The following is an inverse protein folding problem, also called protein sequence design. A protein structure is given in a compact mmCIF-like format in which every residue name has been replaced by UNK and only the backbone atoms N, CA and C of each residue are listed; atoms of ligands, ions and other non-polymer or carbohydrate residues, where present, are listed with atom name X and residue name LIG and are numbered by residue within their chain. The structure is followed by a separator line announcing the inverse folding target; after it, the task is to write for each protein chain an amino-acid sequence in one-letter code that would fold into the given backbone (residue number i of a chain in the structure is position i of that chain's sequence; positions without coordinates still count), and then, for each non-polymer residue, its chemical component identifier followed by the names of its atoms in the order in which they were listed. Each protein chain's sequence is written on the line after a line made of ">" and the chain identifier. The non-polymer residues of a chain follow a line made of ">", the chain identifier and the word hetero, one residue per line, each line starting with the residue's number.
data_IF_657071887250
#
_entry.id   IF_657071887250
#
_cell.length_a   1.000
_cell.length_b   1.000
_cell.length_c   1.000
_cell.angle_alpha   90.00
_cell.angle_beta   90.00
_cell.angle_gamma   90.00
#
_symmetry.space_group_name_H-M   'P 1'
#
loop_
_entity.id
_entity.type
_entity.pdbx_description
1 polymer ?
#
# COMPACT_ATOMS: atom_id res chain seq x y z
N UNK A 1 -1.36 -22.36 15.82
CA UNK A 1 0.04 -21.77 15.98
C UNK A 1 -0.24 -20.58 16.88
N UNK A 2 1.22 -20.70 17.76
CA UNK A 2 1.55 -19.62 18.82
C UNK A 2 1.12 -18.50 18.65
N UNK A 3 0.85 -17.30 19.22
CA UNK A 3 1.13 -15.86 19.03
C UNK A 3 2.09 -15.03 19.69
N UNK A 4 3.18 -15.85 20.33
CA UNK A 4 3.90 -15.25 20.94
C UNK A 4 5.38 -16.48 20.63
N UNK A 5 6.16 -15.89 19.81
CA UNK A 5 7.45 -16.50 19.58
C UNK A 5 8.18 -16.57 20.53
N UNK A 6 9.12 -17.63 20.83
CA UNK A 6 10.40 -17.20 21.53
C UNK A 6 12.04 -17.76 20.88
N UNK A 7 12.62 -16.47 20.43
CA UNK A 7 13.79 -16.27 19.54
C UNK A 7 14.85 -17.26 19.98
N UNK A 8 15.43 -18.51 20.96
CA UNK A 8 16.19 -19.46 21.63
C UNK A 8 16.36 -20.63 20.18
N UNK A 9 14.95 -20.48 19.34
CA UNK A 9 14.74 -21.65 18.05
C UNK A 9 15.89 -20.63 16.75
N UNK A 10 15.83 -19.53 16.80
CA UNK A 10 15.89 -18.50 15.55
C UNK A 10 17.33 -18.26 15.60
N UNK A 11 17.92 -17.84 16.73
CA UNK A 11 19.38 -17.51 16.60
C UNK A 11 20.11 -18.62 16.64
N UNK A 12 19.98 -19.96 16.18
CA UNK A 12 20.32 -21.06 16.08
C UNK A 12 20.67 -21.13 14.63
N UNK A 13 19.54 -20.42 13.29
CA UNK A 13 19.26 -21.13 11.78
C UNK A 13 19.58 -20.13 11.30
N UNK A 14 19.77 -18.45 11.68
CA UNK A 14 19.44 -17.64 11.14
C UNK A 14 20.09 -16.24 11.07
N UNK A 15 21.43 -16.08 11.63
CA UNK A 15 22.64 -15.56 11.92
C UNK A 15 23.72 -15.66 10.72
N UNK A 16 23.96 -15.50 9.78
CA UNK A 16 24.98 -15.38 9.25
C UNK A 16 26.19 -14.87 9.99
N UNK A 17 26.96 -15.33 10.98
CA UNK A 17 27.77 -15.01 11.69
C UNK A 17 28.66 -15.20 10.90
N UNK A 18 28.44 -13.87 9.77
CA UNK A 18 29.86 -13.33 8.67
C UNK A 18 31.04 -12.69 10.11
N UNK A 19 31.88 -13.30 10.98
CA UNK A 19 33.03 -12.99 11.60
C UNK A 19 32.95 -13.54 12.70
N UNK A 20 32.42 -14.85 13.02
CA UNK A 20 32.39 -15.44 14.34
C UNK A 20 32.58 -16.57 14.13
N UNK A 21 33.98 -16.71 14.50
CA UNK A 21 34.20 -18.51 14.53
C UNK A 21 33.90 -18.96 15.58
N UNK A 22 33.53 -20.43 15.30
CA UNK A 22 32.90 -21.58 15.88
C UNK A 22 32.97 -21.97 16.99
N UNK A 23 33.43 -20.62 18.11
CA UNK A 23 33.62 -21.25 19.63
C UNK A 23 32.91 -20.72 20.38
N UNK A 24 31.94 -19.55 20.12
CA UNK A 24 31.14 -18.61 21.14
C UNK A 24 29.93 -19.07 21.48
N UNK A 25 29.12 -20.23 20.80
CA UNK A 25 28.01 -20.56 20.90
C UNK A 25 27.57 -21.59 21.83
N UNK A 26 29.08 -22.56 22.01
CA UNK A 26 28.43 -23.63 23.00
C UNK A 26 28.83 -22.77 24.55
N UNK A 27 28.89 -21.65 25.02
CA UNK A 27 28.90 -21.32 26.26
C UNK A 27 27.41 -21.10 27.05
N UNK A 28 26.76 -21.13 26.39
CA UNK A 28 24.98 -20.60 26.99
C UNK A 28 24.44 -21.67 27.34
N UNK A 29 24.90 -22.86 27.02
CA UNK A 29 24.28 -23.44 27.49
C UNK A 29 24.23 -24.44 29.02
N UNK A 30 25.33 -23.90 29.40
CA UNK A 30 25.62 -24.01 30.89
C UNK A 30 25.89 -23.07 32.45
N UNK A 31 24.75 -22.64 31.90
CA UNK A 31 24.42 -21.73 33.34
C UNK A 31 25.12 -20.78 34.05
N UNK A 32 26.55 -20.62 33.59
CA UNK A 32 27.43 -20.00 34.51
C UNK A 32 27.62 -18.39 33.97
N UNK A 33 27.79 -17.67 34.83
CA UNK A 33 27.92 -16.11 34.57
C UNK A 33 29.36 -16.10 34.47
N UNK A 34 30.13 -16.29 33.24
CA UNK A 34 31.61 -15.69 33.06
C UNK A 34 31.50 -14.18 32.42
N UNK A 35 31.99 -13.70 33.10
CA UNK A 35 32.10 -11.90 32.72
C UNK A 35 33.84 -12.49 32.12
N UNK A 36 33.90 -12.60 30.64
CA UNK A 36 35.11 -12.29 29.76
C UNK A 36 34.72 -11.24 28.51
N UNK A 37 35.86 -10.82 28.53
CA UNK A 37 35.83 -9.87 27.35
C UNK A 37 35.36 -10.44 25.93
N UNK A 38 35.14 -11.67 25.56
CA UNK A 38 34.69 -12.19 25.07
C UNK A 38 32.62 -12.15 25.02
N UNK A 39 32.35 -12.70 25.95
CA UNK A 39 31.02 -12.04 26.39
C UNK A 39 30.87 -10.82 26.28
N UNK A 40 31.40 -9.79 26.77
CA UNK A 40 30.82 -8.39 26.40
C UNK A 40 30.84 -7.91 25.06
N UNK A 41 31.92 -8.64 24.18
CA UNK A 41 31.50 -8.25 22.40
C UNK A 41 30.51 -8.86 22.24
N UNK A 42 30.21 -10.36 22.51
CA UNK A 42 28.83 -11.04 22.29
C UNK A 42 27.59 -10.12 22.68
N UNK A 43 27.39 -9.49 23.79
CA UNK A 43 26.60 -9.24 24.33
C UNK A 43 26.10 -7.63 23.50
N UNK A 44 27.29 -7.01 23.20
CA UNK A 44 27.17 -5.79 22.19
C UNK A 44 27.42 -6.59 20.86
N UNK A 45 27.54 -7.32 20.57
CA UNK A 45 26.74 -7.63 19.16
C UNK A 45 25.57 -8.16 18.79
N UNK A 46 25.23 -9.02 19.56
CA UNK A 46 23.40 -9.29 20.29
C UNK A 46 22.44 -7.90 20.43
N UNK A 47 23.27 -6.96 21.42
CA UNK A 47 22.56 -5.82 21.80
C UNK A 47 22.78 -4.71 20.29
N UNK A 48 23.44 -4.97 19.31
CA UNK A 48 23.80 -3.95 18.36
C UNK A 48 22.03 -3.60 17.17
N UNK A 49 22.14 -2.78 16.84
CA UNK A 49 21.12 -2.13 15.94
C UNK A 49 20.93 -2.95 14.87
N UNK A 50 21.76 -4.06 14.01
CA UNK A 50 21.75 -5.01 13.10
C UNK A 50 20.70 -6.13 13.68
N UNK A 51 21.21 -6.13 14.94
CA UNK A 51 20.63 -7.70 15.69
C UNK A 51 19.03 -7.32 16.19
N UNK A 52 18.51 -5.77 16.56
CA UNK A 52 17.29 -5.45 16.41
C UNK A 52 16.61 -5.28 15.20
N UNK A 53 17.14 -4.88 14.01
CA UNK A 53 16.65 -5.10 13.15
C UNK A 53 15.89 -6.33 12.30
N UNK A 54 17.24 -7.47 12.64
CA UNK A 54 16.52 -9.37 12.77
C UNK A 54 15.59 -9.20 12.97
N UNK A 55 15.58 -8.93 14.21
CA UNK A 55 14.55 -9.43 15.46
C UNK A 55 13.16 -9.08 15.31
N UNK A 56 13.07 -8.10 14.88
CA UNK A 56 12.18 -7.02 14.36
C UNK A 56 11.28 -7.45 13.05
N UNK A 57 12.22 -7.64 12.02
CA UNK A 57 11.80 -8.63 10.80
C UNK A 57 11.40 -9.90 11.11
N UNK A 58 12.06 -10.48 11.81
CA UNK A 58 11.47 -12.09 12.50
C UNK A 58 9.85 -11.98 12.64
N UNK A 59 9.93 -10.99 13.99
CA UNK A 59 8.78 -10.70 14.24
C UNK A 59 7.54 -10.45 13.00
N UNK A 60 7.74 -9.27 12.08
CA UNK A 60 6.71 -9.60 11.34
C UNK A 60 6.82 -10.78 10.48
N UNK A 61 7.59 -11.56 10.13
CA UNK A 61 7.64 -12.81 9.38
C UNK A 61 7.23 -13.77 9.70
N UNK A 62 6.88 -13.93 11.71
CA UNK A 62 6.27 -15.04 12.48
C UNK A 62 4.69 -14.49 12.31
N UNK A 63 4.78 -12.94 12.38
CA UNK A 63 2.79 -12.89 12.13
C UNK A 63 2.31 -13.21 10.76
N UNK A 64 3.17 -12.78 10.09
CA UNK A 64 2.58 -12.85 8.50
C UNK A 64 2.62 -14.38 8.04
N UNK A 65 3.05 -15.28 8.57
CA UNK A 65 3.06 -16.42 8.62
C UNK A 65 1.77 -17.03 9.21
N UNK A 66 2.07 -17.02 10.65
CA UNK A 66 0.56 -17.07 11.62
C UNK A 66 -0.75 -16.86 10.39
N UNK A 67 -1.09 -15.41 10.18
CA UNK A 67 -2.20 -14.98 9.42
C UNK A 67 -2.58 -16.00 7.95
N UNK A 68 -1.31 -16.64 7.47
CA UNK A 68 -1.30 -16.99 6.27
C UNK A 68 -1.24 -18.67 6.25
N UNK A 69 -1.45 -19.48 7.97
CA UNK A 69 -1.26 -20.61 8.28
C UNK A 69 0.02 -21.44 7.80
N UNK A 70 1.01 -21.15 7.65
CA UNK A 70 2.26 -21.24 7.26
C UNK A 70 3.12 -21.39 8.36
N UNK A 71 3.62 -22.56 8.18
CA UNK A 71 4.65 -23.18 9.99
C UNK A 71 5.51 -21.77 10.21
N UNK A 72 6.36 -21.61 8.99
CA UNK A 72 7.48 -21.04 8.80
C UNK A 72 7.73 -20.11 7.55
N UNK A 73 8.19 -18.92 7.74
CA UNK A 73 9.04 -18.46 6.53
C UNK A 73 10.49 -18.20 6.75
N UNK A 74 10.75 -19.05 7.57
CA UNK A 74 12.30 -19.18 8.17
C UNK A 74 13.21 -20.54 7.56
N UNK A 75 12.28 -21.44 8.30
CA UNK A 75 12.85 -22.61 7.86
C UNK A 75 12.57 -23.66 7.16
N UNK A 76 11.66 -23.19 5.59
CA UNK A 76 10.67 -24.10 4.60
C UNK A 76 11.00 -22.76 3.44
N UNK A 77 11.06 -23.14 2.51
CA UNK A 77 10.85 -22.97 1.38
C UNK A 77 9.66 -22.79 0.11
N UNK A 78 9.15 -24.23 0.62
CA UNK A 78 7.99 -24.96 -0.20
C UNK A 78 6.66 -24.26 -0.36
N UNK A 79 6.60 -23.12 0.92
CA UNK A 79 5.18 -22.14 1.12
C UNK A 79 5.43 -21.70 -0.76
N UNK A 80 6.15 -21.56 -1.34
CA UNK A 80 6.07 -20.91 -2.74
C UNK A 80 5.85 -21.72 -3.81
N UNK A 81 6.10 -22.86 -3.13
CA UNK A 81 5.87 -24.02 -4.63
C UNK A 81 4.00 -24.06 -4.75
N UNK A 82 3.46 -23.55 -3.88
CA UNK A 82 1.77 -23.77 -4.48
C UNK A 82 0.84 -22.71 -5.17
N UNK A 83 1.58 -22.55 -6.71
CA UNK A 83 0.75 -21.10 -6.79
C UNK A 83 -0.65 -20.72 -7.24
N UNK A 84 -1.61 -21.64 -6.84
CA UNK A 84 -2.59 -21.36 -6.33
C UNK A 84 -3.24 -21.25 -4.14
N UNK A 85 -2.32 -21.32 -3.62
CA UNK A 85 -1.90 -20.28 -2.36
C UNK A 85 -2.32 -19.22 -2.24
N UNK A 86 -3.26 -18.29 -1.18
CA UNK A 86 -3.66 -17.12 -1.29
C UNK A 86 -2.38 -16.34 -0.89
N UNK A 87 -0.99 -16.94 0.33
CA UNK A 87 -0.13 -16.71 0.13
C UNK A 87 0.89 -16.22 -1.05
N UNK A 88 0.87 -17.31 -1.99
CA UNK A 88 1.48 -17.39 -3.06
C UNK A 88 1.35 -15.86 -4.07
N UNK A 89 -0.56 -16.06 -4.16
CA UNK A 89 -0.85 -14.96 -4.97
C UNK A 89 -0.52 -13.48 -4.69
N UNK A 90 -0.71 -13.61 -3.40
CA UNK A 90 -0.51 -12.21 -2.55
C UNK A 90 0.94 -11.41 -3.11
N UNK A 91 1.83 -12.40 -2.37
CA UNK A 91 3.30 -12.15 -2.07
C UNK A 91 3.66 -12.00 -3.72
N UNK A 92 3.40 -12.66 -4.58
CA UNK A 92 3.72 -12.56 -6.27
C UNK A 92 3.05 -11.13 -6.72
N UNK A 93 1.95 -10.60 -6.36
CA UNK A 93 1.15 -9.53 -7.01
C UNK A 93 1.49 -8.32 -6.12
N UNK A 94 2.19 -8.67 -4.54
CA UNK A 94 3.07 -7.27 -4.02
C UNK A 94 3.89 -7.22 -5.02
N UNK A 95 4.88 -7.91 -5.37
CA UNK A 95 5.90 -7.89 -5.95
C UNK A 95 6.03 -7.17 -7.27
N UNK A 96 5.01 -7.80 -8.43
CA UNK A 96 4.15 -7.53 -9.37
C UNK A 96 4.19 -5.66 -9.03
N UNK A 97 3.19 -5.28 -7.93
CA UNK A 97 3.32 -4.02 -7.83
C UNK A 97 4.28 -3.11 -7.42
N UNK A 98 5.32 -3.85 -6.94
CA UNK A 98 6.35 -3.49 -6.30
C UNK A 98 7.79 -3.05 -7.36
N UNK A 99 7.47 -3.68 -7.92
CA UNK A 99 8.41 -3.54 -9.64
C UNK A 99 7.74 -2.62 -10.14
N UNK A 100 6.85 -3.01 -10.77
CA UNK A 100 5.86 -2.13 -11.82
C UNK A 100 5.66 -0.50 -11.42
N UNK A 101 5.68 -0.47 -10.05
CA UNK A 101 5.70 1.13 -9.45
C UNK A 101 7.21 1.47 -9.24
N UNK A 102 8.14 1.18 -9.08
CA UNK A 102 9.18 1.42 -9.22
C UNK A 102 9.67 1.93 -10.80
N UNK A 103 9.09 1.15 -11.97
CA UNK A 103 9.40 0.76 -13.15
C UNK A 103 8.94 2.35 -14.15
N UNK A 104 7.09 2.82 -13.34
CA UNK A 104 6.47 3.63 -13.84
C UNK A 104 7.42 4.98 -13.41
N UNK A 105 8.69 5.28 -12.21
CA UNK A 105 8.98 6.93 -11.85
C UNK A 105 10.62 6.47 -12.55
N UNK A 106 10.88 5.10 -12.93
CA UNK A 106 12.27 4.81 -13.76
C UNK A 106 11.80 3.73 -14.65
N UNK A 107 12.13 3.95 -16.14
CA UNK A 107 11.98 2.93 -17.20
C UNK A 107 12.87 1.67 -17.05
N UNK A 108 14.24 2.16 -16.15
CA UNK A 108 15.26 1.11 -16.49
C UNK A 108 15.65 0.61 -14.76
N UNK A 109 14.75 0.90 -14.26
CA UNK A 109 15.11 0.82 -12.72
C UNK A 109 15.31 -1.11 -12.52
N UNK A 110 14.51 -1.75 -13.21
CA UNK A 110 14.53 -3.43 -13.45
C UNK A 110 16.25 -4.06 -13.80
N UNK A 111 16.57 -3.40 -14.70
CA UNK A 111 18.06 -3.64 -15.27
C UNK A 111 18.99 -2.74 -14.14
N UNK A 112 19.03 -1.78 -13.58
CA UNK A 112 20.23 -0.87 -12.66
C UNK A 112 19.83 -1.92 -11.59
N UNK A 113 18.72 -2.01 -10.84
CA UNK A 113 18.68 -3.14 -9.50
C UNK A 113 19.20 -4.64 -9.65
N UNK A 114 19.49 -5.22 -11.06
CA UNK A 114 20.00 -6.45 -11.31
C UNK A 114 21.39 -6.52 -11.18
N UNK A 115 21.81 -5.37 -11.84
CA UNK A 115 23.52 -5.33 -11.03
C UNK A 115 23.70 -4.74 -9.75
N UNK A 116 22.99 -4.17 -9.03
CA UNK A 116 23.30 -4.62 -7.72
C UNK A 116 22.58 -5.65 -7.12
N UNK A 117 22.17 -6.41 -7.27
CA UNK A 117 21.21 -7.51 -6.74
C UNK A 117 22.39 -9.16 -7.20
N UNK A 118 23.07 -8.78 -8.04
CA UNK A 118 24.49 -9.53 -8.46
C UNK A 118 25.55 -9.56 -7.61
N UNK A 119 25.99 -7.83 -7.57
CA UNK A 119 27.29 -7.40 -6.53
C UNK A 119 27.06 -7.84 -5.73
N UNK A 120 25.67 -7.76 -4.70
CA UNK A 120 25.00 -7.71 -3.34
C UNK A 120 24.77 -9.39 -3.11
N UNK A 121 24.92 -10.52 -4.07
CA UNK A 121 24.39 -11.93 -4.11
C UNK A 121 23.60 -12.12 -3.99
N UNK A 122 22.63 -11.59 -4.40
CA UNK A 122 21.15 -11.41 -4.03
C UNK A 122 20.34 -12.56 -5.47
N UNK A 123 21.09 -12.36 -6.10
CA UNK A 123 20.47 -12.81 -7.68
C UNK A 123 20.33 -14.50 -7.92
N UNK A 124 20.87 -15.08 -6.72
CA UNK A 124 20.52 -16.75 -7.10
C UNK A 124 19.56 -16.74 -5.56
N UNK A 125 19.46 -18.46 -5.52
CA UNK A 125 18.62 -19.25 -4.39
C UNK A 125 18.99 -20.26 -4.51
N UNK A 126 19.52 -20.62 -3.32
CA UNK A 126 19.95 -22.12 -2.91
C UNK A 126 18.42 -22.57 -2.23
N UNK A 127 17.70 -23.97 -2.54
CA UNK A 127 16.94 -24.40 -2.02
C UNK A 127 17.36 -25.20 -0.32
N UNK A 128 16.86 -25.43 0.44
CA UNK A 128 17.14 -25.38 1.75
C UNK A 128 17.66 -27.17 1.95
N UNK A 129 16.52 -28.01 0.77
CA UNK A 129 15.92 -29.26 0.87
C UNK A 129 17.02 -29.84 0.10
N UNK A 130 16.86 -29.13 -1.12
CA UNK A 130 17.70 -30.18 -1.84
C UNK A 130 19.15 -29.07 -3.12
N UNK A 131 19.70 -29.98 -3.54
CA UNK A 131 20.55 -28.81 -4.53
C UNK A 131 20.40 -28.12 -6.06
N UNK A 132 18.58 -27.67 -5.99
CA UNK A 132 18.59 -26.72 -6.99
C UNK A 132 18.48 -25.57 -6.82
N UNK A 133 19.14 -24.63 -7.53
CA UNK A 133 19.23 -23.22 -7.37
C UNK A 133 17.98 -22.33 -8.78
N UNK A 134 17.78 -21.46 -8.03
CA UNK A 134 16.70 -20.68 -8.85
C UNK A 134 17.61 -19.20 -9.10
N UNK A 135 17.39 -18.70 -10.28
CA UNK A 135 17.99 -17.40 -10.17
C UNK A 135 17.04 -16.01 -10.80
N UNK A 136 17.13 -14.67 -10.98
CA UNK A 136 16.73 -13.67 -11.03
C UNK A 136 16.73 -13.77 -12.69
N UNK A 137 15.58 -13.72 -13.72
CA UNK A 137 15.81 -13.83 -15.09
C UNK A 137 15.58 -12.56 -14.97
N UNK A 138 15.82 -12.09 -16.69
CA UNK A 138 15.49 -11.04 -17.45
C UNK A 138 14.72 -10.48 -17.61
N UNK A 139 13.78 -10.87 -16.81
CA UNK A 139 12.03 -10.14 -16.70
C UNK A 139 11.68 -10.31 -15.51
N UNK A 140 11.02 -9.18 -14.85
CA UNK A 140 10.69 -8.87 -13.62
C UNK A 140 9.66 -9.59 -13.34
N UNK A 141 8.63 -10.24 -14.52
CA UNK A 141 7.73 -10.38 -14.27
C UNK A 141 7.58 -12.07 -13.88
N UNK A 142 8.64 -13.11 -13.89
CA UNK A 142 9.44 -13.97 -13.54
C UNK A 142 8.90 -14.90 -12.19
N UNK A 143 8.02 -15.64 -12.09
CA UNK A 143 8.61 -16.59 -10.96
C UNK A 143 9.55 -16.50 -10.08
N UNK A 144 10.33 -17.01 -10.93
CA UNK A 144 11.55 -17.19 -10.37
C UNK A 144 12.43 -16.31 -10.03
N UNK A 145 12.29 -14.77 -11.02
CA UNK A 145 12.85 -13.50 -10.11
C UNK A 145 11.89 -13.01 -8.90
N UNK A 146 10.77 -13.32 -8.41
CA UNK A 146 10.13 -13.35 -7.54
C UNK A 146 10.93 -13.96 -6.21
N UNK A 147 10.47 -15.59 -6.53
CA UNK A 147 11.15 -16.60 -5.24
C UNK A 147 12.52 -16.21 -4.98
N UNK A 148 13.53 -15.95 -5.83
CA UNK A 148 14.92 -15.71 -5.53
C UNK A 148 15.08 -14.23 -4.69
N UNK A 149 13.70 -13.16 -5.14
CA UNK A 149 14.37 -12.19 -4.59
C UNK A 149 13.49 -11.99 -2.78
N UNK A 150 12.36 -12.72 -2.80
CA UNK A 150 11.25 -12.74 -2.00
C UNK A 150 11.96 -14.16 -0.87
N UNK A 151 12.58 -15.25 -1.01
CA UNK A 151 13.06 -16.36 -0.47
C UNK A 151 15.07 -15.85 0.13
N UNK A 152 15.44 -15.20 -0.24
CA UNK A 152 16.69 -14.87 0.08
C UNK A 152 16.46 -13.64 1.32
N UNK A 153 17.24 -14.18 2.75
CA UNK A 153 16.61 -13.00 3.37
C UNK A 153 17.55 -11.74 3.77
N UNK A 154 18.59 -11.93 2.67
CA UNK A 154 19.63 -10.25 3.16
C UNK A 154 18.88 -9.55 1.90
N UNK A 155 17.62 -9.80 0.88
CA UNK A 155 16.77 -8.79 0.33
C UNK A 155 16.08 -7.99 1.26
N UNK A 156 16.24 -6.85 0.66
CA UNK A 156 15.71 -5.77 0.99
C UNK A 156 14.09 -5.76 0.66
N UNK A 157 14.03 -6.40 -0.28
CA UNK A 157 12.61 -6.19 -1.04
C UNK A 157 11.94 -7.45 -0.62
N UNK A 158 12.40 -8.09 -0.06
CA UNK A 158 11.38 -9.18 1.09
C UNK A 158 10.83 -8.79 2.14
N UNK A 159 11.57 -7.40 2.57
CA UNK A 159 11.06 -6.62 3.73
C UNK A 159 9.75 -5.54 3.22
N UNK A 160 9.77 -5.50 2.32
CA UNK A 160 8.93 -4.64 1.76
C UNK A 160 7.33 -5.51 1.42
N UNK A 161 7.51 -6.48 0.54
CA UNK A 161 6.54 -7.83 0.28
C UNK A 161 6.10 -8.00 1.49
N UNK A 162 6.55 -8.30 2.59
CA UNK A 162 6.07 -8.84 4.11
C UNK A 162 5.50 -7.06 4.22
N UNK A 163 5.96 -6.09 4.43
CA UNK A 163 5.06 -5.16 4.44
C UNK A 163 4.12 -4.86 4.19
N UNK A 164 3.66 -4.90 2.99
CA UNK A 164 2.37 -4.88 2.02
C UNK A 164 1.44 -5.93 2.31
N UNK A 165 2.47 -7.05 2.62
CA UNK A 165 1.18 -8.29 2.96
C UNK A 165 0.29 -8.19 4.34
N UNK A 166 1.17 -7.59 5.40
CA UNK A 166 0.85 -7.34 6.80
C UNK A 166 -0.15 -6.50 6.65
N UNK A 167 0.26 -5.42 5.83
CA UNK A 167 -1.00 -4.00 5.82
C UNK A 167 -1.98 -4.63 5.24
N UNK A 168 -2.26 -5.33 3.89
CA UNK A 168 -3.37 -5.58 3.22
C UNK A 168 -4.38 -6.30 4.36
N UNK A 169 -3.11 -7.57 5.42
CA UNK A 169 -4.18 -8.59 6.26
C UNK A 169 -4.72 -7.97 7.39
N UNK A 170 -4.06 -6.30 7.42
CA UNK A 170 -4.57 -5.28 8.87
C UNK A 170 -6.00 -4.75 8.23
N UNK A 171 -6.20 -4.07 7.16
CA UNK A 171 -6.84 -3.37 6.33
C UNK A 171 -7.90 -4.28 6.02
N UNK A 172 -7.50 -5.38 5.36
CA UNK A 172 -8.30 -6.39 5.02
C UNK A 172 -8.96 -7.60 6.22
N UNK A 173 -9.72 -8.42 6.08
CA UNK A 173 -9.93 -10.16 6.23
C UNK A 173 -9.80 -9.71 8.06
N UNK A 174 -10.69 -8.43 8.30
CA UNK A 174 -10.78 -8.39 9.69
C UNK A 174 -12.09 -8.87 10.11
N UNK A 175 -12.27 -9.81 11.65
CA UNK A 175 -13.11 -10.12 12.44
C UNK A 175 -13.34 -9.13 13.62
N UNK A 176 -14.91 -8.75 13.76
CA UNK A 176 -15.42 -8.10 14.91
C UNK A 176 -14.49 -8.15 16.01
N UNK A 177 -14.41 -9.25 16.77
CA UNK A 177 -13.36 -9.24 17.54
C UNK A 177 -12.09 -8.62 17.97
N UNK A 178 -11.38 -8.45 16.39
CA UNK A 178 -10.27 -8.26 16.14
C UNK A 178 -10.09 -6.72 16.12
N UNK A 179 -11.20 -6.14 15.60
CA UNK A 179 -11.32 -4.56 15.36
C UNK A 179 -11.61 -4.43 17.21
N UNK A 180 -12.55 -4.96 18.00
CA UNK A 180 -12.48 -4.69 19.14
C UNK A 180 -11.64 -4.62 20.15
N UNK A 181 -10.50 -5.59 19.93
CA UNK A 181 -8.99 -5.50 20.35
C UNK A 181 -8.55 -4.76 20.21
N UNK A 182 -8.52 -4.07 18.77
CA UNK A 182 -7.93 -3.07 18.34
C UNK A 182 -8.59 -1.73 18.88
N UNK A 183 -9.25 -1.59 18.74
CA UNK A 183 -10.27 -0.13 18.92
C UNK A 183 -10.35 -0.97 20.68
N UNK A 184 -9.87 -0.47 21.74
CA UNK A 184 -10.43 -0.54 22.86
C UNK A 184 -11.87 0.63 23.46
N UNK A 185 -11.73 0.61 22.86
CA UNK A 185 -12.89 2.01 22.97
C UNK A 185 -13.98 1.85 22.28
N UNK A 186 -14.09 0.63 21.15
CA UNK A 186 -15.10 0.44 19.69
C UNK A 186 -16.70 0.18 20.84
N UNK A 187 -16.75 -0.70 22.18
CA UNK A 187 -18.24 -0.91 22.80
C UNK A 187 -18.59 0.33 23.13
N UNK A 188 -17.70 1.32 24.25
CA UNK A 188 -18.01 2.68 24.68
C UNK A 188 -18.42 3.27 23.30
N UNK A 189 -17.62 3.47 22.31
CA UNK A 189 -18.02 4.64 21.16
C UNK A 189 -19.53 3.80 20.60
N UNK A 190 -20.09 2.48 20.62
CA UNK A 190 -21.27 1.97 20.12
C UNK A 190 -22.30 2.14 20.95
N UNK A 191 -22.09 2.14 22.56
CA UNK A 191 -23.29 1.95 23.55
C UNK A 191 -23.56 3.50 23.30
N UNK A 192 -25.72 3.52 23.87
CA UNK A 192 -25.95 4.32 24.90
C UNK A 192 -25.76 5.35 25.44
N UNK A 193 -24.43 5.40 25.66
CA UNK A 193 -23.46 6.61 26.39
C UNK A 193 -23.09 7.56 25.03
N UNK A 194 -22.85 6.82 24.20
CA UNK A 194 -21.99 8.29 23.59
C UNK A 194 -23.11 8.81 22.89
N UNK A 195 -23.89 9.86 22.43
CA UNK A 195 -24.40 10.62 21.54
C UNK A 195 -23.93 10.26 20.18
N UNK A 196 -25.51 10.54 19.55
CA UNK A 196 -25.74 9.91 18.03
C UNK A 196 -25.32 10.66 17.04
N UNK A 197 -24.94 12.06 17.57
CA UNK A 197 -24.01 13.03 17.01
C UNK A 197 -22.37 12.79 16.84
N UNK A 198 -22.21 12.34 17.62
CA UNK A 198 -20.70 11.72 17.93
C UNK A 198 -20.17 11.04 16.53
N UNK A 199 -19.09 12.31 15.76
CA UNK A 199 -18.52 11.53 14.41
C UNK A 199 -18.11 10.55 14.38
N UNK A 200 -17.67 9.79 15.53
CA UNK A 200 -17.04 8.62 15.27
C UNK A 200 -18.29 7.62 15.13
N UNK A 201 -19.09 7.21 16.51
CA UNK A 201 -20.31 6.56 16.31
C UNK A 201 -20.92 6.65 15.05
N UNK A 202 -21.04 7.76 14.37
CA UNK A 202 -21.75 8.34 13.20
C UNK A 202 -20.92 7.02 12.14
N UNK A 203 -19.81 7.24 11.80
CA UNK A 203 -18.89 6.39 11.17
C UNK A 203 -19.16 5.04 11.43
N UNK A 204 -18.78 4.63 12.86
CA UNK A 204 -18.96 2.95 12.95
C UNK A 204 -20.19 2.45 12.84
N UNK A 205 -21.23 2.94 12.31
CA UNK A 205 -22.39 3.16 12.57
C UNK A 205 -22.27 2.77 10.89
N UNK A 206 -22.18 4.17 10.08
CA UNK A 206 -21.80 4.04 8.38
C UNK A 206 -21.17 2.58 8.02
N UNK A 207 -20.22 1.82 8.31
CA UNK A 207 -19.15 0.89 7.88
C UNK A 207 -20.66 -0.58 8.48
N UNK A 208 -20.59 -1.02 7.79
CA UNK A 208 -21.21 -2.81 7.91
C UNK A 208 -20.23 -3.33 8.93
N UNK A 209 -21.08 -3.28 10.27
CA UNK A 209 -20.59 -4.06 11.37
C UNK A 209 -20.91 -5.55 11.27
N UNK A 210 -21.42 -6.00 10.60
CA UNK A 210 -21.65 -7.16 10.55
C UNK A 210 -21.23 -8.05 9.60
N UNK A 211 -20.40 -7.50 8.52
CA UNK A 211 -18.99 -7.51 7.52
C UNK A 211 -18.18 -6.83 7.94
N UNK A 212 -17.46 -6.97 9.03
CA UNK A 212 -16.17 -6.72 9.54
C UNK A 212 -15.10 -6.60 8.70
N UNK A 213 -14.78 -7.37 7.41
CA UNK A 213 -13.67 -8.16 6.87
C UNK A 213 -13.08 -6.95 6.06
N UNK A 214 -13.15 -5.87 6.30
CA UNK A 214 -12.58 -4.19 5.29
C UNK A 214 -12.91 -3.05 6.24
N UNK A 215 -13.14 -3.46 7.31
CA UNK A 215 -13.85 -2.14 8.20
C UNK A 215 -12.15 -1.21 8.56
N UNK A 216 -10.95 -1.60 8.42
CA UNK A 216 -10.32 -0.57 8.53
C UNK A 216 -9.75 0.00 7.41
N UNK A 217 -9.91 -0.74 5.75
CA UNK A 217 -10.04 -0.02 4.92
C UNK A 217 -11.06 1.04 4.69
N UNK A 218 -12.14 0.48 4.78
CA UNK A 218 -13.74 1.67 4.44
C UNK A 218 -13.56 2.53 6.20
N UNK A 219 -12.88 2.49 7.41
CA UNK A 219 -12.71 3.58 7.99
C UNK A 219 -11.13 4.58 7.45
N UNK A 220 -10.03 3.92 7.11
CA UNK A 220 -8.89 4.67 6.30
C UNK A 220 -9.27 5.56 5.08
N UNK A 221 -10.57 5.25 4.19
CA UNK A 221 -10.90 5.80 3.07
C UNK A 221 -11.71 6.76 3.46
N UNK A 222 -12.74 6.53 3.96
CA UNK A 222 -14.08 7.39 5.06
C UNK A 222 -13.28 8.51 5.72
N UNK A 223 -12.11 8.49 6.05
CA UNK A 223 -11.92 9.66 7.76
C UNK A 223 -10.20 9.41 7.72
N UNK A 224 -9.00 8.84 7.59
CA UNK A 224 -7.93 9.29 7.44
C UNK A 224 -7.25 9.20 6.23
N UNK A 225 -7.73 9.14 5.15
CA UNK A 225 -7.25 10.00 4.35
C UNK A 225 -7.89 10.25 2.77
N UNK A 226 -7.68 10.61 1.89
CA UNK A 226 -8.44 11.43 1.21
C UNK A 226 -7.95 11.05 -0.51
N UNK A 227 -8.49 9.76 -0.65
CA UNK A 227 -7.57 9.15 -1.77
C UNK A 227 -8.02 9.20 -3.25
N UNK A 228 -7.34 9.64 -3.87
CA UNK A 228 -7.15 9.61 -5.61
C UNK A 228 -6.33 8.86 -6.39
N UNK A 229 -6.99 8.18 -7.16
CA UNK A 229 -5.78 8.00 -8.45
C UNK A 229 -6.01 9.10 -9.64
N UNK A 230 -4.55 9.54 -9.73
CA UNK A 230 -4.28 10.67 -10.38
C UNK A 230 -3.24 10.21 -11.77
N UNK A 231 -3.73 11.46 -12.91
CA UNK A 231 -2.87 11.41 -13.48
C UNK A 231 -2.74 13.06 -13.84
N UNK A 232 -1.66 13.34 -13.75
CA UNK A 232 -1.67 15.23 -13.49
C UNK A 232 -0.36 15.57 -14.03
N UNK A 233 -0.65 16.79 -15.39
CA UNK A 233 0.30 17.53 -15.49
C UNK A 233 0.38 18.72 -15.22
N UNK A 234 1.40 19.61 -15.21
CA UNK A 234 1.59 20.88 -14.72
C UNK A 234 2.52 21.61 -15.07
N UNK A 235 2.53 22.68 -16.27
CA UNK A 235 3.35 23.54 -17.02
C UNK A 235 3.09 25.05 -16.91
N UNK A 236 4.14 25.82 -16.88
CA UNK A 236 3.95 26.79 -17.44
C UNK A 236 3.88 27.12 -19.03
N UNK A 237 3.13 26.77 -19.99
CA UNK A 237 3.56 27.36 -21.08
C UNK A 237 4.02 28.50 -21.98
N UNK A 238 4.72 28.81 -23.10
CA UNK A 238 5.01 29.82 -23.64
C UNK A 238 3.95 30.56 -24.13
N UNK A 239 4.20 32.23 -24.23
CA UNK A 239 3.20 33.00 -24.55
C UNK A 239 2.25 32.47 -26.43
N UNK A 240 3.57 32.11 -26.68
CA UNK A 240 2.42 31.27 -28.12
C UNK A 240 1.95 30.34 -28.03
N UNK A 241 1.78 29.65 -27.29
CA UNK A 241 0.64 28.27 -27.04
C UNK A 241 -0.50 29.51 -26.05
N UNK A 242 -0.39 30.33 -25.58
CA UNK A 242 -1.67 30.53 -24.69
C UNK A 242 -2.03 31.55 -25.71
N UNK A 243 -1.41 32.26 -26.40
CA UNK A 243 -2.12 33.16 -27.72
C UNK A 243 -3.05 31.42 -28.49
N UNK A 244 -2.64 30.91 -29.11
CA UNK A 244 -3.65 29.91 -30.00
C UNK A 244 -4.79 29.45 -29.26
N UNK A 245 -5.03 29.40 -28.27
CA UNK A 245 -6.15 28.96 -27.36
C UNK A 245 -5.53 27.11 -27.45
N UNK A 246 -5.00 26.69 -27.54
CA UNK A 246 -5.19 25.29 -27.71
C UNK A 246 -4.74 24.37 -26.25
N UNK A 247 -4.50 24.85 -25.34
CA UNK A 247 -4.35 24.41 -24.17
C UNK A 247 -5.00 24.72 -23.27
N UNK A 248 -6.16 25.69 -23.30
CA UNK A 248 -7.18 26.20 -22.25
C UNK A 248 -7.79 25.29 -22.03
N UNK A 249 -8.42 24.04 -23.01
CA UNK A 249 -9.84 23.13 -22.87
C UNK A 249 -9.52 22.04 -22.59
N UNK A 250 -10.09 20.50 -22.05
CA UNK A 250 -9.54 19.44 -22.14
C UNK A 250 -11.22 18.81 -22.80
N UNK A 251 -11.38 18.21 -23.47
CA UNK A 251 -12.67 17.13 -24.00
C UNK A 251 -12.48 15.59 -24.09
N UNK A 252 -11.33 14.78 -24.32
CA UNK A 252 -10.91 13.77 -24.47
C UNK A 252 -9.50 13.53 -23.93
N UNK A 253 -9.23 12.29 -23.88
CA UNK A 253 -7.92 11.68 -23.65
C UNK A 253 -6.70 12.13 -25.07
N UNK A 254 -7.72 12.20 -25.82
CA UNK A 254 -6.14 12.32 -26.97
C UNK A 254 -6.05 13.93 -26.47
N UNK A 255 -7.00 15.10 -26.43
CA UNK A 255 -6.77 16.59 -25.67
C UNK A 255 -6.01 16.56 -24.68
N UNK A 256 -5.85 15.95 -23.78
CA UNK A 256 -5.55 15.90 -22.93
C UNK A 256 -3.73 15.60 -22.98
N UNK A 257 -3.75 14.13 -23.45
CA UNK A 257 -2.40 13.54 -24.31
C UNK A 257 -1.56 15.03 -24.90
N UNK A 258 -2.14 15.92 -25.84
CA UNK A 258 -1.60 16.22 -26.20
C UNK A 258 -1.06 18.07 -25.30
N UNK A 259 -1.48 18.23 -24.36
CA UNK A 259 -1.12 19.16 -23.09
C UNK A 259 0.08 18.64 -22.67
N UNK A 260 0.60 17.15 -22.45
CA UNK A 260 1.83 16.56 -21.73
C UNK A 260 3.02 16.74 -22.92
N UNK A 261 3.37 17.47 -23.04
CA UNK A 261 4.90 17.92 -24.00
C UNK A 261 6.01 17.33 -23.31
N UNK A 262 6.12 17.24 -22.66
CA UNK A 262 7.56 16.22 -21.24
C UNK A 262 7.45 15.01 -21.99
N UNK A 263 8.59 14.27 -22.78
CA UNK A 263 8.89 12.87 -23.05
C UNK A 263 8.79 12.19 -21.99
N UNK A 264 9.65 12.33 -20.88
CA UNK A 264 9.21 11.76 -19.31
C UNK A 264 8.10 11.54 -19.13
N UNK A 265 7.12 12.23 -19.22
CA UNK A 265 5.76 12.33 -18.72
C UNK A 265 5.05 11.58 -19.41
N UNK A 266 5.51 11.47 -21.09
CA UNK A 266 4.62 10.95 -21.41
C UNK A 266 5.03 9.14 -21.62
N UNK A 267 6.23 8.63 -21.10
CA UNK A 267 6.19 7.29 -20.76
C UNK A 267 5.62 6.80 -19.51
N UNK A 268 5.28 7.89 -18.58
CA UNK A 268 4.40 7.17 -17.35
C UNK A 268 2.79 7.30 -17.84
N UNK A 269 2.58 5.55 -18.07
CA UNK A 269 1.19 5.47 -18.29
C UNK A 269 0.81 4.18 -17.04
N UNK A 270 -0.04 4.16 -16.74
CA UNK A 270 -1.01 2.95 -16.25
C UNK A 270 -0.99 1.62 -16.29
N UNK A 271 -0.26 0.34 -15.75
CA UNK A 271 -0.34 -1.01 -15.96
C UNK A 271 -1.09 -1.53 -15.39
N UNK A 272 -1.55 -2.68 -15.65
CA UNK A 272 -2.72 -4.07 -15.70
C UNK A 272 -2.02 -4.31 -14.05
N UNK A 273 -0.72 -4.50 -13.88
CA UNK A 273 -0.04 -4.99 -12.38
C UNK A 273 -0.35 -3.99 -11.35
N UNK A 274 -0.62 -2.58 -11.28
CA UNK A 274 -0.93 -1.83 -10.01
C UNK A 274 -1.91 -1.26 -10.91
N UNK A 275 -3.28 -1.24 -11.81
CA UNK A 275 -4.21 -0.47 -12.34
C UNK A 275 -5.57 -0.52 -11.49
N UNK A 276 -5.67 0.46 -11.12
CA UNK A 276 -7.18 0.58 -10.33
C UNK A 276 -8.18 1.42 -11.05
N UNK A 277 -8.72 0.88 -11.74
CA UNK A 277 -10.11 1.54 -12.70
C UNK A 277 -11.04 2.58 -12.20
N UNK A 278 -11.56 3.22 -12.98
CA UNK A 278 -13.07 3.92 -12.82
C UNK A 278 -13.99 2.65 -13.11
N UNK A 279 -15.36 3.65 -13.39
CA UNK A 279 -16.63 2.50 -14.16
C UNK A 279 -16.29 3.52 -15.63
N UNK A 280 -15.68 4.67 -15.97
CA UNK A 280 -15.35 4.80 -17.24
C UNK A 280 -15.19 4.46 -18.52
N UNK A 281 -15.54 4.38 -20.05
CA UNK A 281 -15.20 3.98 -20.75
C UNK A 281 -14.06 4.62 -21.24
N UNK A 282 -13.36 5.71 -20.70
CA UNK A 282 -12.16 6.12 -21.04
C UNK A 282 -10.83 5.46 -20.87
N UNK A 283 -9.99 5.71 -22.11
CA UNK A 283 -8.93 4.73 -22.46
C UNK A 283 -7.68 5.21 -21.12
N UNK A 284 -7.93 4.63 -19.82
CA UNK A 284 -6.78 5.28 -19.12
C UNK A 284 -5.34 4.70 -19.10
N UNK A 285 -5.46 3.51 -19.87
CA UNK A 285 -4.15 3.01 -20.33
C UNK A 285 -3.33 3.85 -21.41
N UNK A 286 -3.87 4.85 -21.83
CA UNK A 286 -3.31 5.86 -22.70
C UNK A 286 -2.83 7.08 -22.42
N UNK A 287 -3.89 7.57 -21.12
CA UNK A 287 -3.46 8.61 -20.37
C UNK A 287 -1.67 8.50 -20.26
N UNK A 288 -1.02 10.11 -20.34
CA UNK A 288 0.31 10.19 -19.85
C UNK A 288 -0.05 10.90 -18.76
N UNK A 289 1.49 10.87 -17.68
CA UNK A 289 1.30 11.74 -16.65
C UNK A 289 1.01 10.97 -15.16
N UNK A 290 1.30 9.57 -15.59
CA UNK A 290 0.56 9.07 -14.56
C UNK A 290 1.00 9.43 -12.69
N UNK A 291 0.64 9.39 -11.96
CA UNK A 291 0.74 9.42 -10.58
C UNK A 291 0.57 8.24 -9.48
N UNK A 292 -0.31 7.52 -10.16
CA UNK A 292 -0.34 6.85 -8.95
C UNK A 292 -1.84 7.46 -7.86
N UNK A 293 -1.75 6.66 -6.89
CA UNK A 293 -2.75 6.93 -5.58
C UNK A 293 -2.14 8.42 -5.27
N UNK A 294 -2.66 8.92 -4.26
CA UNK A 294 -1.95 10.49 -4.01
C UNK A 294 -3.06 10.31 -2.65
N UNK A 295 -2.58 11.23 -1.46
CA UNK A 295 -3.26 11.23 -0.70
C UNK A 295 -3.84 12.98 -1.31
N UNK A 296 -4.88 13.30 -1.27
CA UNK A 296 -4.99 14.49 -1.58
C UNK A 296 -5.50 15.46 -0.64
N UNK A 297 -4.06 16.45 -0.14
CA UNK A 297 -4.21 17.34 1.32
C UNK A 297 -4.85 18.66 0.50
N UNK A 298 -5.53 19.28 0.69
CA UNK A 298 -6.37 20.37 0.90
C UNK A 298 -5.58 21.33 1.30
N UNK A 299 -5.41 22.51 0.54
CA UNK A 299 -5.23 24.03 1.61
C UNK A 299 -6.38 24.82 1.68
N UNK A 300 -7.39 24.38 0.79
CA UNK A 300 -8.86 25.48 0.71
C UNK A 300 -10.18 24.41 0.55
N UNK A 301 -10.83 24.70 1.18
CA UNK A 301 -12.25 23.47 1.14
C UNK A 301 -12.54 23.30 -0.06
N UNK A 302 -12.67 22.18 -0.38
CA UNK A 302 -13.07 21.21 -1.44
C UNK A 302 -14.73 21.61 -2.17
N UNK A 303 -14.63 22.32 -3.04
CA UNK A 303 -16.23 22.71 -3.94
C UNK A 303 -15.87 21.43 -4.76
N UNK A 304 -17.22 20.91 -5.20
CA UNK A 304 -17.28 19.95 -6.08
C UNK A 304 -16.98 18.02 -5.30
N UNK A 305 -16.48 18.21 -6.55
CA UNK A 305 -16.36 16.18 -6.59
C UNK A 305 -15.06 15.79 -5.65
N UNK A 306 -14.13 16.28 -5.31
CA UNK A 306 -13.54 16.45 -4.21
C UNK A 306 -13.44 16.68 -2.64
N UNK A 307 -15.11 16.83 -2.51
CA UNK A 307 -15.78 17.08 -1.23
C UNK A 307 -15.36 15.43 -0.54
N UNK A 308 -14.79 15.64 0.69
CA UNK A 308 -14.96 14.32 1.49
C UNK A 308 -15.67 14.29 2.99
N UNK A 309 -16.86 15.12 2.30
CA UNK A 309 -17.65 15.22 3.98
C UNK A 309 -18.72 13.81 4.15
N UNK A 310 -19.11 13.65 5.00
CA UNK A 310 -20.19 12.57 5.31
C UNK A 310 -21.22 13.22 4.49
N UNK A 311 -21.88 14.24 4.46
CA UNK A 311 -23.02 14.18 3.48
C UNK A 311 -22.14 14.18 2.07
N UNK A 312 -21.38 14.55 1.23
CA UNK A 312 -20.96 14.56 0.35
C UNK A 312 -20.49 12.47 0.18
N UNK A 313 -20.10 12.02 0.78
CA UNK A 313 -19.86 10.61 0.95
C UNK A 313 -20.88 9.89 0.40
N UNK A 314 -22.13 10.13 1.21
CA UNK A 314 -23.52 9.22 1.40
C UNK A 314 -23.93 9.75 0.35
N UNK A 315 -24.10 10.68 -0.23
CA UNK A 315 -24.60 11.02 -1.70
C UNK A 315 -24.34 10.62 -2.67
N UNK A 316 -22.96 9.81 -2.95
CA UNK A 316 -22.77 8.74 -3.40
C UNK A 316 -22.71 7.15 -3.22
N UNK A 317 -23.98 7.10 -4.13
CA UNK A 317 -25.15 5.83 -4.54
C UNK A 317 -24.61 5.11 -5.78
N UNK A 318 -25.28 3.90 -6.09
CA UNK A 318 -25.26 3.28 -7.15
C UNK A 318 -26.09 3.72 -8.10
N UNK A 319 -26.50 4.59 -8.37
CA UNK A 319 -27.27 5.57 -9.73
C UNK A 319 -26.40 7.18 -9.81
N UNK A 320 -25.77 7.20 -8.46
CA UNK A 320 -24.94 8.49 -8.97
C UNK A 320 -23.67 8.33 -9.00
N UNK A 321 -22.73 6.86 -8.81
CA UNK A 321 -21.77 6.54 -9.26
C UNK A 321 -20.48 7.22 -8.72
N UNK A 322 -19.56 6.35 -9.37
CA UNK A 322 -17.69 7.04 -9.19
C UNK A 322 -17.74 8.01 -9.79
N UNK A 323 -16.74 9.07 -8.98
CA UNK A 323 -16.59 10.36 -9.23
C UNK A 323 -15.55 9.62 -10.02
N UNK A 324 -14.83 9.95 -11.70
CA UNK A 324 -14.31 10.24 -11.69
C UNK A 324 -13.87 11.20 -13.32
N UNK A 325 -13.08 11.67 -13.92
CA UNK A 325 -12.91 12.59 -14.84
C UNK A 325 -12.07 12.85 -14.98
N UNK A 326 -11.73 14.24 -15.92
CA UNK A 326 -10.99 15.39 -15.91
C UNK A 326 -11.39 15.95 -15.43
N UNK A 327 -10.70 16.81 -14.51
CA UNK A 327 -10.81 17.85 -13.92
C UNK A 327 -10.94 19.53 -14.29
N UNK A 328 -12.37 19.73 -14.37
CA UNK A 328 -12.47 21.57 -14.32
C UNK A 328 -12.06 22.07 -13.18
N UNK A 329 -11.05 22.73 -13.25
CA UNK A 329 -10.30 24.18 -12.31
C UNK A 329 -11.19 24.80 -11.48
N UNK A 330 -12.35 25.62 -12.55
CA UNK A 330 -12.80 26.88 -11.84
C UNK A 330 -14.09 26.36 -10.76
N UNK A 331 -14.48 24.90 -11.27
CA UNK A 331 -15.67 24.42 -10.27
C UNK A 331 -15.25 22.67 -9.52
N UNK A 332 -13.71 22.48 -9.89
CA UNK A 332 -13.48 21.41 -9.41
C UNK A 332 -14.37 20.22 -9.18
N UNK A 333 -15.16 20.10 -10.59
CA UNK A 333 -16.18 18.76 -10.84
C UNK A 333 -15.46 18.07 -11.74
N UNK A 334 -15.62 16.63 -11.55
CA UNK A 334 -14.59 15.57 -12.43
C UNK A 334 -15.60 15.23 -13.56
N UNK A 335 -15.20 15.56 -15.03
CA UNK A 335 -15.73 14.87 -16.01
C UNK A 335 -15.57 13.92 -17.24
N UNK A 336 -15.91 12.83 -17.39
CA UNK A 336 -15.61 11.85 -18.47
C UNK A 336 -15.34 12.33 -19.49
N UNK A 337 -15.43 12.24 -20.62
CA UNK A 337 -15.14 12.02 -21.97
C UNK A 337 -16.55 11.87 -22.59
N UNK A 338 -17.31 11.10 -21.77
CA UNK A 338 -18.57 10.29 -22.18
C UNK A 338 -19.69 11.87 -21.68
N UNK A 339 -19.56 12.27 -20.50
CA UNK A 339 -20.39 13.35 -20.15
C UNK A 339 -20.18 14.27 -20.96
N UNK A 340 -19.14 14.65 -20.96
CA UNK A 340 -18.99 15.66 -22.01
C UNK A 340 -19.28 15.77 -23.61
N UNK A 341 -18.75 14.94 -24.13
CA UNK A 341 -19.70 14.50 -25.55
C UNK A 341 -21.28 14.25 -25.18
N UNK A 342 -21.67 13.95 -24.39
CA UNK A 342 -23.27 13.73 -24.37
C UNK A 342 -23.85 15.17 -24.32
N UNK A 343 -22.96 15.90 -23.52
CA UNK A 343 -23.46 17.04 -23.04
C UNK A 343 -23.48 17.92 -24.36
N UNK A 344 -22.14 18.15 -24.74
CA UNK A 344 -22.07 18.54 -26.18
C UNK A 344 -23.27 18.18 -27.17
N UNK A 345 -23.42 16.96 -27.44
CA UNK A 345 -25.04 16.59 -28.39
C UNK A 345 -25.94 17.48 -27.66
N UNK A 346 -26.41 17.66 -26.42
CA UNK A 346 -27.32 18.31 -26.19
C UNK A 346 -27.10 20.08 -25.59
N UNK A 347 -26.42 20.30 -25.86
CA UNK A 347 -26.03 21.70 -25.51
C UNK A 347 -26.59 22.75 -25.65
N UNK A 348 -27.08 23.36 -24.33
CA UNK A 348 -27.89 25.03 -23.85
C UNK A 348 -26.48 25.35 -23.80
N UNK A 349 -26.91 26.79 -23.69
CA UNK A 349 -25.65 27.45 -22.95
C UNK A 349 -24.82 27.25 -21.62
N UNK A 350 -25.37 26.57 -20.62
CA UNK A 350 -25.28 26.20 -19.31
C UNK A 350 -24.23 25.31 -19.06
N UNK A 351 -24.64 23.95 -20.52
CA UNK A 351 -24.18 22.80 -20.06
C UNK A 351 -22.41 22.79 -20.86
N UNK A 352 -21.46 22.06 -19.59
CA UNK A 352 -20.45 22.05 -19.52
C UNK A 352 -19.92 20.95 -20.66
N UNK A 353 -19.15 21.32 -21.87
CA UNK A 353 -18.48 20.19 -23.14
C UNK A 353 -17.17 19.89 -23.08
N UNK A 354 -16.59 20.81 -22.38
CA UNK A 354 -15.20 20.83 -21.92
C UNK A 354 -15.15 21.43 -20.50
N UNK A 355 -13.61 20.83 -20.17
CA UNK A 355 -13.60 21.01 -18.86
C UNK A 355 -11.96 22.40 -18.86
N UNK A 356 -11.95 23.45 -18.26
CA UNK A 356 -11.08 24.09 -17.98
C UNK A 356 -9.75 24.06 -17.35
N UNK A 357 -8.63 23.55 -17.89
CA UNK A 357 -7.42 23.26 -16.95
C UNK A 357 -6.17 24.40 -17.19
N UNK A 358 -6.32 25.40 -17.81
CA UNK A 358 -5.27 26.60 -17.53
C UNK A 358 -5.56 27.50 -16.14
N UNK A 359 -5.11 28.41 -15.65
CA UNK A 359 -5.14 29.47 -14.69
C UNK A 359 -4.65 30.42 -14.77
N UNK A 360 -4.54 31.58 -14.57
CA UNK A 360 -3.45 32.93 -14.50
C UNK A 360 -3.49 33.16 -13.16
N UNK A 361 -2.33 33.11 -12.55
CA UNK A 361 -2.02 33.62 -11.37
C UNK A 361 -0.80 34.93 -10.82
N UNK A 362 -1.01 36.11 -10.66
CA UNK A 362 -0.05 36.95 -10.68
C UNK A 362 0.85 37.47 -11.78
N UNK A 363 0.13 37.07 -13.01
CA UNK A 363 0.47 37.06 -14.35
C UNK A 363 1.82 36.34 -14.64
N UNK A 364 0.93 35.18 -14.18
CA UNK A 364 1.79 33.79 -14.84
C UNK A 364 0.61 32.81 -15.32
N UNK A 365 0.64 32.31 -16.28
CA UNK A 365 -0.36 31.28 -17.25
C UNK A 365 0.39 30.23 -16.33
N UNK A 366 -0.96 29.27 -15.94
CA UNK A 366 -0.47 27.75 -15.71
C UNK A 366 -1.43 27.11 -16.47
N UNK A 367 -0.66 25.40 -17.03
CA UNK A 367 -1.76 24.94 -17.10
C UNK A 367 -1.26 23.80 -16.09
N UNK A 368 -2.67 23.19 -16.01
CA UNK A 368 -2.79 22.09 -14.32
C UNK A 368 -4.30 21.25 -14.99
N UNK A 369 -4.09 20.58 -15.82
CA UNK A 369 -4.42 18.89 -16.95
C UNK A 369 -4.70 17.86 -15.47
N UNK A 370 -5.64 17.79 -15.26
CA UNK A 370 -6.06 16.42 -14.30
C UNK A 370 -6.88 16.06 -14.24
N UNK A 371 -6.79 14.44 -14.36
CA UNK A 371 -7.68 13.16 -14.24
C UNK A 371 -7.64 12.38 -13.42
N UNK A 372 -8.93 12.15 -12.48
CA UNK A 372 -8.21 11.94 -11.23
C UNK A 372 -9.70 11.05 -11.30
N UNK A 373 -9.94 9.51 -10.60
CA UNK A 373 -10.95 8.58 -9.96
C UNK A 373 -10.76 8.87 -7.80
N UNK A 374 -11.81 9.00 -7.30
CA UNK A 374 -12.04 8.83 -6.16
C UNK A 374 -12.58 7.89 -5.77
N UNK A 375 -11.37 7.37 -4.92
CA UNK A 375 -11.00 6.11 -3.99
C UNK A 375 -11.93 6.07 -2.87
N UNK A 376 -13.08 5.58 -2.91
CA UNK A 376 -14.13 5.56 -1.86
C UNK A 376 -15.39 4.78 -1.78
N UNK A 377 -16.11 4.05 -0.90
CA UNK A 377 -16.91 2.94 -0.98
C UNK A 377 -18.19 4.02 -0.88
N UNK A 378 -19.03 3.54 -2.23
CA UNK A 378 -20.72 3.97 -2.11
C UNK A 378 -21.72 3.91 -1.20
N UNK A 379 -22.41 4.49 -0.68
CA UNK A 379 -23.51 4.35 0.34
C UNK A 379 -24.44 3.55 -0.30
N UNK A 380 -24.52 2.72 0.45
CA UNK A 380 -26.44 1.68 0.25
C UNK A 380 -27.33 2.50 1.22
N UNK A 381 -28.13 3.31 0.51
CA UNK A 381 -29.41 3.56 1.51
C UNK A 381 -30.39 3.02 1.74
N UNK A 382 -30.52 1.68 1.35
CA UNK A 382 -31.31 0.50 2.37
C UNK A 382 -30.84 -0.30 3.35
N UNK A 383 -29.74 -0.35 3.70
CA UNK A 383 -28.84 -0.48 4.83
C UNK A 383 -28.01 0.35 5.59
N UNK A 384 -28.12 1.85 5.10
CA UNK A 384 -27.84 2.97 5.80
C UNK A 384 -25.55 2.97 5.70
N UNK A 385 -25.22 1.45 5.14
CA UNK A 385 -23.92 1.71 5.35
C UNK A 385 -23.12 1.83 3.61
N UNK A 386 -21.80 2.16 4.25
CA UNK A 386 -21.17 2.39 3.00
C UNK A 386 -20.96 0.38 2.93
N UNK A 387 -20.24 0.28 1.50
CA UNK A 387 -19.90 -0.68 0.04
C UNK A 387 -19.17 -0.58 -0.67
N UNK A 388 -18.38 -1.42 -0.72
CA UNK A 388 -17.35 -1.32 -2.06
C UNK A 388 -18.67 -2.44 -3.27
N UNK A 389 -19.45 -2.97 -2.69
CA UNK A 389 -20.54 -3.34 -4.48
C UNK A 389 -20.98 -2.68 -5.21
N UNK A 390 -20.82 -2.73 -6.27
CA UNK A 390 -21.46 -1.60 -7.36
C UNK A 390 -19.93 -0.64 -7.76
N UNK A 391 -18.74 -1.21 -7.05
CA UNK A 391 -17.72 0.06 -7.42
C UNK A 391 -16.50 -1.13 -8.44
N UNK A 392 -15.79 -0.31 -9.36
CA UNK A 392 -14.72 -1.01 -9.94
C UNK A 392 -13.70 -1.62 -9.02
N UNK A 393 -13.65 -1.37 -8.13
CA UNK A 393 -12.59 -2.28 -6.60
C UNK A 393 -13.02 -2.64 -5.79
N UNK A 394 -14.99 -3.85 -6.63
CA UNK A 394 -15.83 -4.37 -5.62
C UNK A 394 -15.10 -6.36 -5.17
N UNK A 395 -13.67 -6.44 -6.65
CA UNK A 395 -13.23 -7.52 -6.25
C UNK A 395 -11.86 -7.56 -5.71
N UNK A 396 -11.65 -9.04 -4.37
CA UNK A 396 -10.69 -8.67 -3.56
C UNK A 396 -9.41 -8.53 -4.54
N UNK A 397 -8.98 -8.64 -5.95
CA UNK A 397 -7.73 -8.52 -6.37
C UNK A 397 -8.03 -7.00 -6.41
N UNK A 398 -8.68 -6.13 -6.66
CA UNK A 398 -8.49 -4.50 -6.74
C UNK A 398 -8.53 -4.14 -5.40
N UNK A 399 -9.40 -4.50 -4.16
CA UNK A 399 -8.89 -4.31 -2.80
C UNK A 399 -7.22 -4.37 -2.60
N UNK A 400 -6.86 -6.03 -2.98
CA UNK A 400 -5.32 -5.96 -2.83
C UNK A 400 -4.29 -4.68 -3.21
N UNK A 401 -4.49 -4.86 -4.02
CA UNK A 401 -4.13 -3.38 -4.96
C UNK A 401 -4.09 -1.87 -4.19
N UNK A 402 -5.78 -1.94 -4.11
CA UNK A 402 -5.53 -0.90 -2.88
C UNK A 402 -4.81 -0.45 -2.07
N UNK A 403 -4.79 -1.40 -1.54
CA UNK A 403 -4.22 -1.46 -0.27
C UNK A 403 -2.43 -1.32 -0.12
N UNK A 404 -1.71 -2.01 -1.42
CA UNK A 404 -0.58 -1.93 -1.80
C UNK A 404 -0.35 -0.77 -1.85
N UNK A 405 -1.16 -0.03 -2.85
CA UNK A 405 -0.91 2.02 -2.97
C UNK A 405 -0.95 2.16 -1.55
N UNK A 406 -1.92 2.15 -1.01
CA UNK A 406 -1.92 2.68 0.55
C UNK A 406 -0.75 2.85 1.66
N UNK A 407 -0.45 1.80 1.48
CA UNK A 407 0.88 1.56 2.22
C UNK A 407 2.09 2.10 1.57
N UNK A 408 1.94 2.05 0.08
CA UNK A 408 3.70 2.86 -0.87
C UNK A 408 3.25 4.67 -0.20
N UNK A 409 1.84 4.86 0.24
CA UNK A 409 2.14 6.55 0.16
C UNK A 409 1.93 6.66 1.35
N UNK A 410 1.35 5.97 2.41
CA UNK A 410 1.40 6.08 3.58
C UNK A 410 2.08 4.93 4.54
N UNK A 411 3.19 5.74 4.74
CA UNK A 411 4.24 4.86 5.54
C UNK A 411 4.39 4.22 6.90
N UNK A 412 3.05 5.09 7.38
CA UNK A 412 2.49 4.79 9.21
C UNK A 412 1.46 3.68 9.18
N UNK A 413 0.90 3.41 7.74
CA UNK A 413 0.52 1.81 7.61
C UNK A 413 0.83 0.83 8.65
N UNK A 414 2.01 0.11 8.71
CA UNK A 414 3.01 -0.41 9.04
C UNK A 414 3.00 -0.44 10.36
N UNK A 415 2.81 0.93 10.72
CA UNK A 415 3.11 1.02 12.33
C UNK A 415 1.66 1.09 13.22
N UNK A 416 0.54 1.17 12.05
CA UNK A 416 -0.31 0.70 12.32
C UNK A 416 -1.22 -0.58 12.32
N UNK A 417 -0.64 -1.57 11.36
CA UNK A 417 -1.10 -2.46 11.37
C UNK A 417 -0.07 -3.79 12.31
N UNK A 418 1.30 -3.12 13.19
CA UNK A 418 1.62 -3.88 13.91
C UNK A 418 1.41 -3.47 15.58
N UNK A 419 0.70 -2.33 15.24
CA UNK A 419 0.16 -1.85 16.77
C UNK A 419 -1.14 -2.77 16.90
N UNK A 420 -2.24 -3.12 15.58
CA UNK A 420 -2.60 -3.65 15.66
C UNK A 420 -2.89 -4.97 16.28
N UNK A 421 -1.80 -6.15 15.33
CA UNK A 421 -1.25 -7.04 15.44
C UNK A 421 -0.46 -7.30 16.95
N UNK A 422 -0.38 -6.63 17.83
CA UNK A 422 0.57 -6.53 19.29
C UNK A 422 -0.75 -6.30 20.03
N UNK A 423 -2.44 -5.89 19.75
CA UNK A 423 -3.44 -5.90 20.29
C UNK A 423 -4.27 -7.10 20.12
N UNK A 424 -4.11 -7.89 19.10
CA UNK A 424 -4.32 -9.34 19.12
C UNK A 424 -3.71 -10.19 19.73
N UNK A 425 -2.37 -9.89 20.46
CA UNK A 425 -1.18 -11.12 21.31
C UNK A 425 -0.12 -11.31 20.75
N UNK A 426 0.38 -10.66 19.35
CA UNK A 426 1.53 -10.94 18.49
C UNK A 426 2.78 -10.22 19.43
N UNK A 427 3.21 -10.99 20.10
CA UNK A 427 4.98 -10.74 20.38
C UNK A 427 6.04 -12.13 20.70
N UNK A 428 7.15 -10.95 20.92
CA UNK A 428 8.15 -11.87 20.98
C UNK A 428 8.77 -12.01 22.46
N UNK A 429 9.18 -13.36 22.47
CA UNK A 429 9.91 -13.53 23.78
C UNK A 429 11.02 -13.71 23.69
N UNK A 430 12.45 -14.09 24.96
CA UNK A 430 13.52 -14.10 24.65
C UNK A 430 13.99 -14.58 26.22
N UNK A 431 14.76 -15.54 25.92
CA UNK A 431 15.18 -16.33 27.36
C UNK A 431 16.93 -15.74 27.35
N UNK A 432 17.37 -15.02 26.90
CA UNK A 432 18.76 -14.68 26.41
C UNK A 432 18.34 -13.39 26.83
N UNK A 433 19.62 -13.07 28.12
CA UNK A 433 19.09 -12.13 28.75
C UNK A 433 19.82 -10.75 28.47
N UNK A 434 20.88 -11.10 27.37
CA UNK A 434 21.48 -9.31 26.91
C UNK A 434 20.41 -9.27 25.14
N UNK A 435 19.96 -10.53 24.74
CA UNK A 435 18.97 -9.94 23.64
C UNK A 435 17.62 -9.39 24.56
N UNK A 436 17.35 -9.77 25.74
CA UNK A 436 16.00 -9.61 26.23
C UNK A 436 16.43 -7.89 26.60
N UNK A 437 17.29 -7.30 27.65
CA UNK A 437 17.73 -6.03 27.63
C UNK A 437 17.68 -5.03 26.65
N UNK A 438 18.51 -5.53 25.30
CA UNK A 438 18.32 -4.81 24.47
C UNK A 438 17.05 -4.73 23.42
N UNK A 439 16.11 -5.55 23.80
CA UNK A 439 14.64 -5.42 22.92
C UNK A 439 13.46 -5.13 24.39
N UNK A 440 13.85 -4.98 25.79
CA UNK A 440 12.93 -4.33 26.80
C UNK A 440 12.79 -3.15 26.26
N UNK A 441 11.26 -3.32 26.22
CA UNK A 441 10.76 -1.33 25.78
C UNK A 441 10.44 -1.47 24.63
N UNK A 442 10.75 -2.32 23.27
CA UNK A 442 10.70 -2.11 22.25
C UNK A 442 8.93 -2.94 21.78
N UNK A 443 8.50 -2.06 21.07
CA UNK A 443 7.07 -2.10 21.61
C UNK A 443 6.57 -3.28 20.88
N UNK A 444 7.20 -4.34 20.55
CA UNK A 444 6.88 -5.63 20.06
C UNK A 444 7.44 -6.92 21.15
N UNK A 445 7.82 -6.74 21.97
CA UNK A 445 8.49 -7.32 23.15
C UNK A 445 7.59 -7.26 24.24
N UNK A 446 7.39 -8.84 24.74
CA UNK A 446 6.29 -8.94 25.57
C UNK A 446 6.90 -9.20 27.68
#
# INVERSE_FOLDING_TARGET
>A
MAKKFNLKSFLKLSLPLVGLSAVAVSAVACGQVVDSAEKGEQDGTLGGAPVKAAVFNLYKETILANLYGIDSLQSNDTYLDDSTSEFYQDAYSAWLFYASTNILNNINWFQEQRSTWDTNGISSYNFKDTTNTINVDNNYQSANTFKTLFLNQTSTIRNDLVNYLLVKRYLLNQSLEDVKKSLTNYDTIMSDATAETDATKILYKAINVENTSDFFLMKYLLSDAKIVNQWKYTSTPPLSQITSGVIATVKSVADYNAIVTDSAQQLKTINTNFAVNGASSDNLAALFAYQGFVNFNETVTPAGDFSWTMDSLKARTASNGIVEGFQDLPSNVLYTQQQLTANAATASTDDVTEVTVMSETNGTTTVNATYAIKIAPLFNTTSETFTFTGTPWASNEQQRLITFWLNKIDSTLITKALTHYKALGYSVSTDIESLKKSIEGEEYYA
#
